data_IF_890239772673
#
_entry.id   IF_890239772673
#
_cell.length_a   1.000
_cell.length_b   1.000
_cell.length_c   1.000
_cell.angle_alpha   90.00
_cell.angle_beta   90.00
_cell.angle_gamma   90.00
#
_symmetry.space_group_name_H-M   'P 1'
#
loop_
_entity.id
_entity.type
_entity.pdbx_description
1 polymer ?
#
# COMPACT_ATOMS: atom_id res chain seq x y z
N UNK A 1 -13.18 18.21 -15.64
CA UNK A 1 -13.73 17.18 -14.44
C UNK A 1 -12.92 16.09 -14.67
N UNK A 2 -12.40 15.44 -14.02
CA UNK A 2 -11.50 14.29 -13.86
C UNK A 2 -12.00 13.34 -14.06
N UNK A 3 -11.72 12.31 -14.66
CA UNK A 3 -12.19 10.95 -14.68
C UNK A 3 -11.42 9.07 -14.12
N UNK A 4 -10.94 9.19 -12.41
CA UNK A 4 -10.27 8.95 -12.01
C UNK A 4 -10.66 7.13 -11.99
N UNK A 5 -9.93 6.54 -12.61
CA UNK A 5 -10.17 4.59 -12.26
C UNK A 5 -9.06 4.20 -10.99
N UNK A 6 -9.31 3.53 -9.88
CA UNK A 6 -8.75 3.34 -8.88
C UNK A 6 -8.79 1.27 -8.94
N UNK A 7 -7.73 0.89 -9.32
CA UNK A 7 -7.51 -0.38 -8.99
C UNK A 7 -7.36 -1.01 -7.71
N UNK A 8 -7.82 -2.06 -6.83
CA UNK A 8 -7.37 -2.49 -5.63
C UNK A 8 -8.77 -1.53 -4.61
N UNK A 9 -9.20 -0.76 -5.10
CA UNK A 9 -10.21 0.13 -4.73
C UNK A 9 -10.39 -0.52 -3.49
N UNK A 10 -11.10 -1.87 -3.09
CA UNK A 10 -11.21 -2.23 -1.84
C UNK A 10 -10.23 -2.68 -0.43
N UNK A 11 -8.88 -2.42 -0.85
CA UNK A 11 -7.34 -2.68 -0.68
C UNK A 11 -7.49 -1.40 0.35
N UNK A 12 -6.47 -1.25 1.75
CA UNK A 12 -5.96 -0.46 2.78
C UNK A 12 -5.61 0.85 2.20
N UNK A 13 -4.89 0.80 1.33
CA UNK A 13 -4.91 2.10 0.31
C UNK A 13 -5.72 3.01 0.19
N UNK A 14 -6.52 1.93 -1.05
CA UNK A 14 -8.03 2.36 -1.52
C UNK A 14 -8.92 3.44 -0.55
N UNK A 15 -9.00 2.45 0.86
CA UNK A 15 -9.82 3.38 1.61
C UNK A 15 -9.87 4.31 2.19
N UNK A 16 -8.14 4.89 2.03
CA UNK A 16 -7.93 6.47 2.38
C UNK A 16 -7.65 7.02 1.37
N UNK A 17 -7.75 6.72 0.06
CA UNK A 17 -7.34 7.68 -1.14
C UNK A 17 -8.80 8.19 -2.01
N UNK A 18 -9.31 7.09 -1.70
CA UNK A 18 -11.02 7.33 -2.35
C UNK A 18 -11.57 8.49 -2.26
N UNK A 19 -11.82 8.73 -0.48
CA UNK A 19 -12.27 9.85 0.12
C UNK A 19 -11.90 10.82 -0.62
N UNK A 20 -10.55 11.47 -0.50
CA UNK A 20 -9.91 12.43 -0.76
C UNK A 20 -10.24 12.81 -2.23
N UNK A 21 -10.07 12.05 -3.06
CA UNK A 21 -10.20 12.05 -4.60
C UNK A 21 -11.75 12.75 -4.55
N UNK A 22 -12.42 12.03 -4.23
CA UNK A 22 -14.23 11.93 -4.36
C UNK A 22 -14.54 13.37 -3.81
N UNK A 23 -13.95 14.07 -2.78
CA UNK A 23 -14.04 15.53 -2.06
C UNK A 23 -12.96 16.00 -3.11
N UNK A 24 -12.68 16.32 -3.88
CA UNK A 24 -11.73 17.02 -4.62
C UNK A 24 -12.78 17.43 -6.04
N UNK A 25 -13.83 16.98 -6.13
CA UNK A 25 -15.28 17.01 -7.29
C UNK A 25 -14.93 16.18 -8.17
N UNK A 26 -14.06 15.11 -7.99
CA UNK A 26 -13.49 14.22 -9.44
C UNK A 26 -14.58 12.73 -9.50
N UNK A 27 -14.79 12.82 -10.76
CA UNK A 27 -15.49 11.55 -10.93
C UNK A 27 -14.64 10.33 -10.78
N UNK A 28 -14.98 9.47 -9.36
CA UNK A 28 -14.00 8.27 -9.07
C UNK A 28 -14.69 7.33 -9.06
N UNK A 29 -13.58 6.26 -9.49
CA UNK A 29 -14.73 4.56 -9.34
C UNK A 29 -13.50 3.66 -8.90
N UNK A 30 -14.08 2.80 -8.56
CA UNK A 30 -13.22 1.74 -7.70
C UNK A 30 -13.34 0.44 -8.30
N UNK A 31 -12.71 -0.65 -8.81
CA UNK A 31 -12.30 -2.13 -9.27
C UNK A 31 -11.87 -2.72 -8.05
N UNK A 32 -12.16 -4.03 -7.71
CA UNK A 32 -11.26 -4.97 -7.44
C UNK A 32 -12.16 -6.32 -6.90
N UNK A 33 -11.54 -7.49 -6.26
CA UNK A 33 -11.89 -8.81 -6.64
C UNK A 33 -12.77 -8.83 -5.08
N UNK A 34 -12.46 -7.99 -4.10
CA UNK A 34 -13.53 -8.17 -3.02
C UNK A 34 -14.98 -7.52 -3.16
N UNK A 35 -15.95 -7.40 -2.56
CA UNK A 35 -17.06 -6.61 -2.03
C UNK A 35 -16.85 -5.73 -2.36
N UNK A 36 -18.06 -4.39 -2.00
CA UNK A 36 -17.55 -3.24 -2.62
C UNK A 36 -17.86 -2.49 -0.36
N UNK A 37 -16.23 -1.77 -0.85
CA UNK A 37 -16.19 -1.81 1.16
C UNK A 37 -16.74 -0.46 0.90
N UNK A 38 -17.12 0.06 2.46
CA UNK A 38 -17.53 1.38 2.35
C UNK A 38 -16.89 2.39 1.85
N UNK A 39 -17.98 2.62 0.70
CA UNK A 39 -17.52 3.88 -0.19
C UNK A 39 -18.03 5.49 0.51
N UNK A 40 -17.25 6.08 0.11
CA UNK A 40 -17.46 7.75 -0.03
C UNK A 40 -18.84 7.61 -1.26
N UNK A 41 -19.77 8.67 -0.75
CA UNK A 41 -20.80 9.16 -1.51
C UNK A 41 -20.46 10.04 -2.94
N UNK A 42 -21.26 9.38 -4.03
CA UNK A 42 -20.93 9.35 -5.46
C UNK A 42 -19.88 8.90 -6.41
N UNK A 43 -19.11 7.69 -4.99
CA UNK A 43 -18.08 6.92 -5.61
C UNK A 43 -18.22 5.36 -6.32
N UNK A 44 -18.26 5.40 -7.75
CA UNK A 44 -18.60 4.12 -8.23
C UNK A 44 -17.57 2.93 -8.05
N UNK A 45 -17.94 1.82 -7.65
CA UNK A 45 -17.60 0.50 -7.64
C UNK A 45 -18.14 -0.44 -8.15
N UNK A 46 -17.11 -1.27 -8.84
CA UNK A 46 -17.52 -2.79 -9.75
C UNK A 46 -16.46 -3.90 -9.55
N UNK A 47 -16.83 -5.01 -9.21
CA UNK A 47 -15.92 -6.61 -8.39
C UNK A 47 -15.60 -6.51 -9.85
N UNK A 48 -14.63 -6.43 -9.96
CA UNK A 48 -13.97 -6.95 -11.24
C UNK A 48 -12.28 -7.36 -10.76
N UNK A 49 -11.70 -8.76 -11.24
CA UNK A 49 -10.53 -9.21 -11.29
C UNK A 49 -9.76 -9.16 -12.37
N UNK A 50 -8.21 -8.33 -12.13
CA UNK A 50 -7.16 -7.93 -13.15
C UNK A 50 -6.98 -9.11 -14.03
N UNK A 51 -7.23 -10.44 -13.85
CA UNK A 51 -7.01 -11.43 -14.74
C UNK A 51 -8.22 -11.58 -15.40
N UNK A 52 -9.51 -11.05 -15.63
CA UNK A 52 -10.90 -10.70 -16.34
C UNK A 52 -10.15 -9.68 -17.29
N UNK A 53 -9.50 -10.21 -18.40
CA UNK A 53 -9.80 -8.88 -19.79
C UNK A 53 -10.58 -8.73 -19.65
N UNK A 54 -11.49 -9.36 -20.33
CA UNK A 54 -13.00 -9.03 -21.23
C UNK A 54 -13.77 -7.80 -20.15
N UNK A 55 -14.12 -7.90 -18.73
CA UNK A 55 -15.05 -7.22 -18.16
C UNK A 55 -13.69 -5.95 -18.02
N UNK A 56 -12.68 -6.60 -17.51
CA UNK A 56 -11.67 -4.98 -17.31
C UNK A 56 -11.80 -3.94 -18.73
N UNK A 57 -11.78 -4.63 -20.21
CA UNK A 57 -11.40 -3.82 -20.97
C UNK A 57 -13.37 -3.08 -21.25
N UNK A 58 -14.08 -3.45 -21.08
CA UNK A 58 -15.50 -3.12 -20.99
C UNK A 58 -15.32 -2.43 -19.95
N UNK A 59 -15.30 -2.49 -18.95
CA UNK A 59 -14.85 -1.42 -17.94
C UNK A 59 -14.63 0.23 -18.25
N UNK A 60 -13.40 -0.18 -18.67
CA UNK A 60 -12.37 0.97 -18.72
C UNK A 60 -12.77 1.78 -20.33
N UNK A 61 -13.54 0.97 -21.33
CA UNK A 61 -14.15 1.63 -22.47
C UNK A 61 -15.40 2.70 -21.84
N UNK A 62 -16.11 1.61 -21.55
CA UNK A 62 -17.20 2.24 -20.68
C UNK A 62 -16.94 3.82 -19.67
N UNK A 63 -16.25 3.74 -18.83
CA UNK A 63 -15.72 4.47 -18.41
C UNK A 63 -15.13 5.42 -18.49
N UNK A 64 -13.82 5.73 -19.36
CA UNK A 64 -12.88 6.49 -20.24
C UNK A 64 -12.40 7.05 -19.12
N UNK A 65 -11.60 6.40 -18.62
CA UNK A 65 -10.67 7.01 -17.58
C UNK A 65 -9.68 7.94 -18.00
N UNK A 66 -9.50 9.15 -17.38
CA UNK A 66 -8.79 10.73 -17.95
C UNK A 66 -7.36 10.23 -17.01
N UNK A 67 -7.28 9.45 -15.86
CA UNK A 67 -5.92 9.24 -14.63
C UNK A 67 -6.70 7.42 -13.93
N UNK A 68 -5.26 7.19 -14.03
CA UNK A 68 -5.54 5.74 -13.42
C UNK A 68 -4.63 5.63 -12.88
N UNK A 69 -5.24 5.49 -10.52
CA UNK A 69 -4.39 4.63 -9.77
C UNK A 69 -4.03 2.97 -9.45
N UNK A 70 -3.55 2.94 -9.82
CA UNK A 70 -3.18 1.09 -10.13
C UNK A 70 -2.59 0.80 -8.97
N UNK A 71 -3.38 0.89 -7.91
CA UNK A 71 -3.07 0.03 -6.00
C UNK A 71 -2.88 -1.31 -5.95
N UNK A 72 -3.72 -2.34 -7.01
CA UNK A 72 -4.01 -3.64 -6.82
C UNK A 72 -2.50 -4.63 -7.58
N UNK A 73 -2.80 -5.04 -6.90
CA UNK A 73 -1.90 -6.09 -6.60
C UNK A 73 -1.42 -6.99 -5.31
N UNK A 74 -0.43 -7.93 -5.25
CA UNK A 74 0.00 -8.67 -3.92
C UNK A 74 1.20 -8.01 -3.26
N UNK A 75 0.81 -7.45 -2.16
CA UNK A 75 1.79 -6.41 -1.65
C UNK A 75 2.77 -6.74 -0.82
N UNK A 76 2.57 -8.11 -0.43
CA UNK A 76 3.08 -8.81 1.18
C UNK A 76 4.34 -9.53 0.39
N UNK A 77 5.78 -9.32 1.32
CA UNK A 77 6.81 -9.78 0.68
C UNK A 77 6.35 -11.29 1.13
N UNK A 78 5.93 -11.69 2.66
CA UNK A 78 5.79 -13.12 2.77
C UNK A 78 5.08 -13.85 1.31
N UNK A 79 4.06 -13.27 1.71
CA UNK A 79 2.91 -13.96 0.46
C UNK A 79 3.85 -14.15 -0.62
N UNK A 80 4.36 -13.17 -1.11
CA UNK A 80 5.05 -13.55 -2.39
C UNK A 80 6.23 -14.98 -2.33
N UNK A 81 6.79 -14.90 -1.15
CA UNK A 81 7.53 -16.23 -1.07
C UNK A 81 6.93 -17.38 -0.78
N UNK A 82 5.78 -17.55 -0.65
CA UNK A 82 5.22 -18.41 -0.51
C UNK A 82 4.40 -19.22 -1.45
N UNK A 83 3.75 -17.73 -2.53
CA UNK A 83 3.34 -18.07 -3.35
C UNK A 83 3.71 -17.05 -4.86
N UNK A 84 4.94 -17.81 -5.40
CA UNK A 84 5.67 -16.91 -6.10
C UNK A 84 4.64 -16.74 -7.28
N UNK A 85 4.19 -17.74 -7.92
CA UNK A 85 3.72 -18.15 -9.25
C UNK A 85 2.57 -17.11 -9.44
N UNK A 86 1.87 -16.82 -8.20
CA UNK A 86 0.51 -16.16 -7.78
C UNK A 86 0.66 -14.62 -8.05
N UNK A 87 1.52 -14.35 -7.53
CA UNK A 87 2.68 -12.81 -7.40
C UNK A 87 2.60 -12.67 -9.03
N UNK A 88 3.52 -13.42 -9.57
CA UNK A 88 4.00 -13.03 -11.18
C UNK A 88 2.46 -12.85 -11.56
N UNK A 89 1.85 -13.50 -11.78
CA UNK A 89 0.39 -13.35 -12.37
C UNK A 89 -0.60 -12.40 -12.16
N UNK A 90 -1.14 -12.01 -10.72
CA UNK A 90 -1.58 -10.94 -10.07
C UNK A 90 -0.75 -9.67 -10.69
N UNK A 91 0.46 -9.58 -10.44
CA UNK A 91 1.20 -8.25 -10.67
C UNK A 91 1.60 -8.02 -11.98
N UNK A 92 1.77 -9.20 -12.51
CA UNK A 92 2.30 -8.86 -13.99
C UNK A 92 1.24 -8.98 -15.05
N UNK A 93 0.61 -10.24 -15.08
CA UNK A 93 -0.38 -10.68 -16.00
C UNK A 93 -1.40 -10.00 -16.28
N UNK A 94 -1.99 -9.41 -14.61
CA UNK A 94 -3.24 -8.70 -14.51
C UNK A 94 -2.79 -7.26 -14.75
N UNK A 95 -1.39 -6.67 -14.96
CA UNK A 95 -0.97 -5.42 -15.45
C UNK A 95 -1.36 -5.51 -16.26
N UNK A 96 -0.52 -6.37 -17.59
CA UNK A 96 -0.88 -6.78 -18.95
C UNK A 96 -2.20 -6.17 -19.22
N UNK A 97 -3.17 -7.41 -19.07
CA UNK A 97 -4.23 -6.55 -19.20
C UNK A 97 -5.03 -5.71 -18.87
N UNK A 98 -4.55 -5.10 -17.87
CA UNK A 98 -5.23 -3.53 -17.56
C UNK A 98 -4.34 -2.68 -19.07
N UNK A 99 -3.18 -2.52 -19.30
CA UNK A 99 -2.32 -2.13 -20.48
C UNK A 99 -3.05 -2.02 -21.50
N UNK A 100 -3.69 -3.31 -22.15
CA UNK A 100 -4.37 -3.72 -22.98
C UNK A 100 -5.74 -3.12 -23.45
N UNK A 101 -6.15 -3.09 -21.89
CA UNK A 101 -7.71 -2.11 -21.87
C UNK A 101 -7.84 -0.82 -21.80
N UNK A 102 -6.20 0.32 -21.36
CA UNK A 102 -6.17 1.18 -21.74
C UNK A 102 -5.87 1.91 -23.01
N UNK A 103 -5.55 0.63 -24.32
CA UNK A 103 -5.65 1.18 -25.56
C UNK A 103 -6.45 2.11 -25.97
N UNK A 104 -7.84 1.98 -25.32
CA UNK A 104 -9.18 2.56 -25.87
C UNK A 104 -9.37 4.04 -25.32
N UNK A 105 -8.09 4.61 -24.22
CA UNK A 105 -8.59 5.64 -23.88
C UNK A 105 -6.75 5.98 -24.06
N UNK A 106 -6.45 7.08 -25.01
CA UNK A 106 -5.19 7.28 -25.19
C UNK A 106 -5.39 9.01 -24.91
N UNK A 107 -4.36 8.72 -23.83
CA UNK A 107 -3.92 10.54 -23.47
C UNK A 107 -4.30 10.42 -22.15
N UNK A 108 -4.62 9.27 -21.26
CA UNK A 108 -4.71 9.55 -20.22
C UNK A 108 -3.59 9.05 -19.21
N UNK A 109 -3.22 9.60 -17.98
CA UNK A 109 -2.56 9.71 -17.50
C UNK A 109 -2.33 8.41 -16.13
N UNK A 110 -1.21 7.39 -16.17
CA UNK A 110 -1.44 6.25 -15.32
C UNK A 110 -0.67 6.14 -14.55
N UNK A 111 -1.03 5.94 -12.90
CA UNK A 111 -0.17 6.62 -11.82
C UNK A 111 0.56 4.81 -11.11
N UNK A 112 1.24 4.13 -11.50
CA UNK A 112 1.77 3.30 -11.34
C UNK A 112 1.93 3.00 -9.76
N UNK A 113 1.62 2.18 -8.84
CA UNK A 113 2.12 2.27 -7.83
C UNK A 113 2.85 0.85 -7.55
N UNK A 114 4.59 1.11 -7.63
CA UNK A 114 5.28 0.69 -7.23
C UNK A 114 5.66 0.11 -6.03
N UNK A 115 6.89 0.14 -5.36
CA UNK A 115 7.27 -0.10 -4.21
C UNK A 115 9.14 0.45 -3.64
N UNK A 116 8.92 1.46 -2.40
CA UNK A 116 10.57 1.48 -2.42
C UNK A 116 11.24 0.11 -1.89
N UNK A 117 10.83 -1.27 -1.61
CA UNK A 117 11.62 -2.72 -1.98
C UNK A 117 12.20 -2.74 -3.03
N UNK A 118 11.82 -2.18 -4.27
CA UNK A 118 12.40 -2.38 -5.68
C UNK A 118 13.56 -1.53 -5.63
N UNK A 119 14.07 -1.07 -4.65
CA UNK A 119 15.85 -0.57 -4.12
C UNK A 119 16.51 -1.84 -3.54
N UNK A 120 16.18 -2.99 -2.95
CA UNK A 120 16.48 -4.24 -2.24
C UNK A 120 17.59 -3.89 -1.74
N UNK A 121 18.84 -4.68 -2.45
CA UNK A 121 20.49 -4.62 -2.22
C UNK A 121 21.07 -3.13 -2.40
N UNK A 122 20.74 -2.02 -2.75
CA UNK A 122 21.09 -0.65 -2.60
C UNK A 122 20.71 0.01 -1.50
N UNK A 123 19.96 -0.45 -0.79
CA UNK A 123 19.63 0.14 0.96
C UNK A 123 21.25 -0.15 1.91
N UNK A 124 21.90 -1.48 0.58
CA UNK A 124 23.02 -1.93 1.65
C UNK A 124 23.98 -0.37 1.82
N UNK A 125 23.88 0.34 1.07
CA UNK A 125 24.67 1.97 1.38
C UNK A 125 24.50 2.77 2.01
N UNK A 126 23.82 2.61 2.95
CA UNK A 126 23.69 2.73 4.86
C UNK A 126 23.09 4.19 4.43
N UNK A 127 22.29 4.54 4.11
CA UNK A 127 21.71 6.04 3.41
C UNK A 127 20.05 5.83 2.91
N UNK A 128 19.57 7.06 3.14
CA UNK A 128 18.16 7.31 2.15
C UNK A 128 18.54 7.21 0.44
N UNK A 129 17.85 6.71 -0.19
CA UNK A 129 17.90 6.59 -1.35
C UNK A 129 16.93 7.51 -2.20
N UNK A 130 17.18 8.22 -3.16
CA UNK A 130 16.94 8.93 -3.94
C UNK A 130 16.14 8.23 -5.48
N UNK A 131 14.83 8.31 -5.75
CA UNK A 131 14.78 7.94 -7.18
C UNK A 131 15.40 7.71 -8.24
N UNK A 132 17.06 8.43 -8.28
CA UNK A 132 17.92 8.17 -9.01
C UNK A 132 18.85 7.09 -8.64
N UNK A 133 18.27 6.29 -7.86
CA UNK A 133 19.41 5.23 -7.26
C UNK A 133 18.94 4.41 -7.86
N UNK A 134 19.90 3.48 -8.13
CA UNK A 134 19.51 2.05 -8.62
C UNK A 134 19.01 1.10 -8.40
N UNK A 135 17.36 0.27 -9.03
CA UNK A 135 17.11 -0.96 -8.23
C UNK A 135 17.19 -2.33 -8.71
N UNK A 136 17.86 -2.83 -7.39
CA UNK A 136 18.65 -3.96 -7.03
C UNK A 136 17.29 -5.10 -6.28
N UNK A 137 16.29 -5.17 -6.78
CA UNK A 137 14.68 -6.00 -6.06
C UNK A 137 15.61 -7.28 -5.53
N UNK A 138 15.55 -7.54 -4.31
CA UNK A 138 16.04 -9.12 -3.66
C UNK A 138 14.53 -10.46 -3.46
N UNK A 139 13.54 -10.19 -3.74
CA UNK A 139 12.58 -10.77 -3.30
C UNK A 139 11.74 -10.79 -4.65
N UNK A 140 10.45 -11.49 -4.75
CA UNK A 140 9.31 -12.14 -5.87
C UNK A 140 8.98 -10.31 -5.94
N UNK A 141 8.41 -10.13 -4.74
CA UNK A 141 7.47 -9.20 -4.49
C UNK A 141 8.09 -7.81 -5.61
N UNK A 142 9.01 -7.58 -4.62
CA UNK A 142 10.01 -6.20 -5.08
C UNK A 142 10.44 -6.54 -7.05
N UNK A 143 10.77 -7.53 -7.39
CA UNK A 143 10.71 -7.73 -9.21
C UNK A 143 9.92 -7.79 -9.80
N UNK A 144 8.66 -8.04 -9.28
CA UNK A 144 7.50 -8.16 -10.28
C UNK A 144 7.01 -6.97 -10.11
N UNK A 145 7.34 -5.69 -8.95
CA UNK A 145 7.02 -4.37 -9.22
C UNK A 145 7.93 -3.52 -9.84
N UNK A 146 9.45 -4.02 -9.51
CA UNK A 146 10.32 -4.12 -11.04
C UNK A 146 9.86 -4.02 -12.37
N UNK A 147 9.68 -5.43 -12.78
CA UNK A 147 9.36 -5.51 -14.16
C UNK A 147 7.79 -4.52 -14.47
N UNK A 148 6.95 -4.81 -13.58
CA UNK A 148 6.00 -3.88 -13.80
C UNK A 148 6.54 -2.70 -14.34
N UNK A 149 7.44 -1.94 -13.62
CA UNK A 149 7.79 0.24 -14.02
C UNK A 149 8.69 -0.63 -15.34
N UNK A 150 9.49 -1.22 -15.78
CA UNK A 150 9.90 -1.90 -17.06
C UNK A 150 9.03 -2.18 -17.99
N UNK A 151 8.29 -2.42 -17.95
CA UNK A 151 6.62 -2.79 -18.96
C UNK A 151 5.93 -2.14 -19.48
N UNK A 152 5.84 -0.76 -18.28
CA UNK A 152 4.92 0.28 -18.95
C UNK A 152 5.60 1.27 -19.26
N UNK A 153 7.25 1.31 -19.07
CA UNK A 153 7.65 2.05 -19.54
C UNK A 153 8.23 1.61 -20.79
N UNK A 154 8.04 0.62 -21.62
CA UNK A 154 8.02 0.22 -23.13
C UNK A 154 6.29 0.34 -24.06
N UNK A 155 5.56 -0.23 -22.62
CA UNK A 155 4.16 -0.35 -23.24
C UNK A 155 3.66 0.88 -23.55
N UNK A 156 3.31 1.86 -22.79
CA UNK A 156 2.63 2.84 -22.48
C UNK A 156 2.59 3.84 -23.03
N UNK A 157 3.86 4.03 -23.81
CA UNK A 157 4.35 5.54 -24.68
C UNK A 157 4.16 5.18 -26.47
N UNK A 158 3.85 3.91 -26.42
CA UNK A 158 3.36 3.27 -28.16
C UNK A 158 1.76 3.71 -28.05
N UNK A 159 0.85 3.37 -27.34
CA UNK A 159 -0.28 4.16 -27.08
C UNK A 159 -0.33 5.35 -26.38
N UNK A 160 0.43 6.11 -26.52
CA UNK A 160 -0.14 7.64 -26.25
C UNK A 160 -0.95 7.73 -24.46
N UNK A 161 -0.39 6.91 -24.14
CA UNK A 161 -0.51 7.07 -22.58
C UNK A 161 0.45 7.49 -21.60
N UNK A 162 0.72 8.50 -20.62
CA UNK A 162 1.56 8.92 -19.96
C UNK A 162 1.92 8.28 -18.47
N UNK A 163 3.14 7.70 -18.23
CA UNK A 163 3.50 7.24 -17.07
C UNK A 163 3.68 8.38 -16.06
N UNK A 164 3.44 7.69 -14.82
CA UNK A 164 3.98 7.98 -13.35
C UNK A 164 4.58 7.09 -12.38
N UNK A 165 5.44 6.94 -12.00
CA UNK A 165 5.69 5.59 -11.27
C UNK A 165 6.01 6.36 -9.63
N UNK A 166 5.10 5.59 -8.84
CA UNK A 166 5.17 5.42 -7.29
C UNK A 166 5.82 4.96 -6.65
N UNK A 167 7.19 5.16 -5.53
CA UNK A 167 7.69 4.19 -5.37
C UNK A 167 6.90 4.31 -3.16
N UNK A 168 6.05 3.78 -3.04
CA UNK A 168 6.05 4.53 -1.30
C UNK A 168 6.76 2.92 -0.65
N UNK A 169 7.01 4.31 0.48
CA UNK A 169 8.24 3.13 1.29
C UNK A 169 6.91 2.73 2.30
N UNK A 170 7.17 2.08 3.09
CA UNK A 170 6.62 1.61 4.58
C UNK A 170 5.56 2.57 5.31
N UNK A 171 4.21 1.92 5.17
CA UNK A 171 3.05 2.61 5.89
C UNK A 171 1.97 1.96 6.67
N UNK A 172 1.76 2.78 7.78
CA UNK A 172 0.84 2.28 8.79
C UNK A 172 -0.55 3.20 8.59
N UNK A 173 -1.64 2.12 9.01
CA UNK A 173 -2.73 3.13 9.58
C UNK A 173 -4.00 2.15 10.01
N UNK A 174 -5.13 2.72 9.84
CA UNK A 174 -6.37 1.65 10.15
C UNK A 174 -6.83 0.97 9.38
N UNK A 175 -7.11 0.05 9.30
CA UNK A 175 -7.22 -1.23 7.75
C UNK A 175 -6.26 -1.78 7.48
N UNK A 176 -4.55 -1.34 7.85
CA UNK A 176 -4.03 -2.73 7.37
C UNK A 176 -4.45 -4.14 7.94
N UNK A 177 -3.35 -5.27 7.50
CA UNK A 177 -3.68 -6.50 7.83
C UNK A 177 -2.60 -6.52 8.44
N UNK A 178 -2.38 -8.20 9.47
CA UNK A 178 -1.38 -7.96 10.16
C UNK A 178 -0.34 -8.92 10.16
N UNK A 179 -0.42 -9.04 8.07
CA UNK A 179 0.67 -9.79 7.42
C UNK A 179 1.56 -8.66 7.87
N UNK A 180 1.57 -7.56 7.81
CA UNK A 180 2.61 -6.38 8.66
C UNK A 180 2.96 -5.99 9.53
N UNK A 181 4.21 -5.89 10.02
CA UNK A 181 4.73 -5.92 11.25
C UNK A 181 4.22 -5.22 12.33
N UNK A 182 4.05 -3.53 12.10
CA UNK A 182 2.73 -2.46 13.54
C UNK A 182 2.13 -3.31 13.58
N UNK A 183 0.68 -3.40 12.38
CA UNK A 183 -0.39 -4.30 12.38
C UNK A 183 -0.47 -5.65 13.28
N UNK A 184 0.36 -6.56 12.98
CA UNK A 184 0.66 -7.50 13.71
C UNK A 184 1.11 -7.24 15.26
N UNK A 185 1.44 -6.47 15.45
CA UNK A 185 1.61 -5.67 17.05
C UNK A 185 0.30 -5.29 17.60
N UNK A 186 0.07 -4.39 17.04
CA UNK A 186 -1.25 -4.40 17.55
C UNK A 186 -2.19 -5.19 17.63
N UNK A 187 -2.89 -6.00 16.60
CA UNK A 187 -3.19 -6.87 16.46
C UNK A 187 -3.06 -8.09 17.86
N UNK A 188 -1.67 -8.56 18.23
CA UNK A 188 -1.55 -9.34 19.20
C UNK A 188 -2.05 -8.28 20.80
N UNK A 189 -1.03 -7.30 20.81
CA UNK A 189 -1.84 -6.21 22.41
C UNK A 189 -3.26 -6.36 21.92
N UNK A 190 -3.76 -6.04 21.06
CA UNK A 190 -5.46 -6.21 21.28
C UNK A 190 -6.31 -7.25 22.16
N UNK A 191 -5.26 -8.39 21.16
CA UNK A 191 -5.78 -9.82 21.97
C UNK A 191 -5.51 -10.03 23.46
N UNK A 192 -4.17 -9.71 23.61
CA UNK A 192 -3.65 -9.69 24.99
C UNK A 192 -4.70 -9.39 25.88
N UNK A 193 -4.83 -7.95 25.50
CA UNK A 193 -6.11 -6.69 26.37
C UNK A 193 -7.61 -7.29 26.54
N UNK A 194 -7.60 -8.19 25.47
CA UNK A 194 -9.03 -8.72 25.66
C UNK A 194 -8.75 -10.03 26.14
N UNK A 195 -7.54 -10.57 27.17
CA UNK A 195 -7.68 -11.31 28.02
C UNK A 195 -8.01 -13.16 26.78
N UNK A 196 -7.76 -12.85 25.68
CA UNK A 196 -7.89 -13.81 24.26
C UNK A 196 -6.48 -14.93 24.42
N UNK A 197 -5.43 -14.52 24.51
CA UNK A 197 -3.96 -15.35 24.83
C UNK A 197 -3.34 -14.67 25.86
N UNK A 198 -1.98 -15.31 26.39
CA UNK A 198 -1.22 -15.05 27.38
C UNK A 198 -0.84 -13.80 27.29
N UNK A 199 -0.43 -12.93 28.20
CA UNK A 199 0.51 -11.64 28.03
C UNK A 199 1.75 -12.02 27.44
N UNK A 200 1.94 -12.07 26.32
CA UNK A 200 3.38 -12.71 25.61
C UNK A 200 3.19 -11.80 24.41
N UNK A 201 4.09 -10.72 23.73
CA UNK A 201 4.13 -10.33 22.46
C UNK A 201 5.40 -10.89 21.43
N UNK A 202 4.77 -12.01 20.37
CA UNK A 202 5.69 -12.58 19.66
C UNK A 202 6.17 -11.75 18.70
N UNK A 203 7.64 -11.55 18.34
CA UNK A 203 8.21 -10.82 17.36
C UNK A 203 9.47 -11.33 16.69
N UNK A 204 9.76 -10.63 15.64
CA UNK A 204 10.82 -10.94 14.75
C UNK A 204 12.28 -10.13 15.41
N UNK A 205 12.90 -9.99 14.14
CA UNK A 205 14.48 -9.15 14.37
C UNK A 205 13.13 -7.48 14.48
N UNK A 206 14.01 -6.49 15.51
CA UNK A 206 13.48 -5.13 15.92
C UNK A 206 14.35 -4.12 15.52
N UNK A 207 16.08 -4.67 15.12
CA UNK A 207 16.83 -3.80 15.37
C UNK A 207 16.93 -2.98 14.00
N UNK A 208 16.27 -3.49 13.12
CA UNK A 208 16.16 -2.86 11.39
C UNK A 208 15.25 -1.79 11.38
N UNK A 209 15.88 -0.98 10.57
CA UNK A 209 15.10 0.81 10.37
C UNK A 209 14.58 0.86 8.79
N UNK A 210 13.13 1.01 9.36
CA UNK A 210 12.05 0.90 8.51
C UNK A 210 11.76 3.00 8.64
N UNK A 211 11.73 3.41 6.87
CA UNK A 211 10.43 4.67 6.48
C UNK A 211 9.31 4.31 6.71
N UNK A 212 8.90 4.82 7.93
CA UNK A 212 7.40 4.89 8.07
C UNK A 212 6.07 6.10 7.82
N UNK A 213 5.52 6.17 7.00
CA UNK A 213 4.44 7.01 6.82
C UNK A 213 3.05 6.91 7.62
N UNK A 214 2.23 7.59 7.86
CA UNK A 214 0.52 7.51 8.04
C UNK A 214 -0.01 7.46 6.31
N UNK A 215 -1.02 6.15 6.66
CA UNK A 215 -1.85 5.94 5.07
C UNK A 215 -2.56 7.07 4.66
N UNK A 216 -2.99 7.94 5.77
CA UNK A 216 -3.37 9.25 5.28
C UNK A 216 -2.50 10.40 4.55
N UNK A 217 -1.54 10.51 4.72
CA UNK A 217 -0.21 11.04 4.19
C UNK A 217 0.34 10.30 2.81
N UNK A 218 0.64 9.28 2.89
CA UNK A 218 0.27 8.53 1.93
C UNK A 218 -0.40 8.75 0.69
N UNK A 219 -1.91 9.00 0.95
CA UNK A 219 -3.31 8.91 0.05
C UNK A 219 -3.36 10.56 0.00
N UNK A 220 -2.81 11.63 0.68
CA UNK A 220 -2.44 12.53 0.10
C UNK A 220 -1.86 12.95 -0.39
N UNK A 221 -0.37 12.28 -0.61
CA UNK A 221 0.46 12.49 -1.83
C UNK A 221 0.29 12.01 -2.73
N UNK A 222 -0.91 10.78 -3.15
CA UNK A 222 -1.38 10.16 -4.71
C UNK A 222 -2.51 11.23 -4.72
N UNK A 223 -3.04 11.31 -4.29
CA UNK A 223 -4.54 12.64 -4.48
C UNK A 223 -3.42 14.19 -4.87
N UNK A 224 -2.42 14.58 -4.27
CA UNK A 224 -1.94 15.67 -4.94
C UNK A 224 -0.93 15.50 -6.07
N UNK A 225 -0.71 14.50 -6.52
CA UNK A 225 0.26 14.32 -7.76
C UNK A 225 -0.91 13.83 -8.98
N UNK A 226 -1.93 13.02 -8.62
CA UNK A 226 -3.51 12.98 -9.40
C UNK A 226 -3.59 14.50 -9.63
N UNK A 227 -3.68 15.36 -9.10
CA UNK A 227 -4.19 16.77 -9.41
C UNK A 227 -3.31 17.30 -10.04
N UNK A 228 -2.23 17.05 -10.16
CA UNK A 228 -1.11 17.55 -11.21
C UNK A 228 -0.56 16.98 -12.20
N UNK A 229 -1.84 15.60 -12.98
CA UNK A 229 -1.07 14.39 -13.74
C UNK A 229 -0.88 15.50 -15.14
N UNK A 230 -1.52 16.62 -15.53
CA UNK A 230 -1.40 17.11 -16.74
C UNK A 230 0.12 17.51 -16.73
N UNK A 231 0.51 18.76 -15.45
CA UNK A 231 1.87 19.48 -15.35
C UNK A 231 3.15 18.43 -15.33
N UNK A 232 3.02 16.84 -14.89
CA UNK A 232 4.00 15.83 -14.62
C UNK A 232 4.70 15.50 -16.05
N UNK A 233 6.02 15.49 -15.73
CA UNK A 233 6.67 14.72 -16.95
C UNK A 233 6.46 13.28 -17.04
N UNK A 234 6.50 12.82 -18.31
CA UNK A 234 6.24 11.33 -18.76
C UNK A 234 7.32 10.60 -18.21
N UNK A 235 7.09 8.95 -17.95
CA UNK A 235 7.95 8.90 -16.72
C UNK A 235 8.58 8.90 -15.57
N UNK A 236 8.18 9.86 -15.16
CA UNK A 236 8.67 10.22 -13.51
C UNK A 236 8.08 9.50 -12.70
N UNK A 237 9.62 9.36 -11.93
CA UNK A 237 9.45 8.70 -10.45
C UNK A 237 9.53 9.48 -9.30
N UNK A 238 8.28 9.27 -8.31
CA UNK A 238 8.58 9.82 -7.02
C UNK A 238 8.62 8.64 -6.03
N UNK A 239 9.56 8.83 -5.56
CA UNK A 239 9.34 8.62 -3.66
C UNK A 239 8.36 9.13 -2.71
N UNK A 240 7.22 8.22 -1.93
CA UNK A 240 6.78 8.48 -0.77
C UNK A 240 7.21 7.95 0.36
N UNK A 241 8.27 8.52 1.17
CA UNK A 241 8.78 8.07 2.42
C UNK A 241 8.85 9.49 3.20
N UNK A 242 9.24 9.09 4.59
CA UNK A 242 8.95 10.24 5.67
C UNK A 242 10.44 11.08 5.52
N UNK A 243 11.55 10.59 5.10
CA UNK A 243 12.60 10.97 5.61
C UNK A 243 13.23 10.66 6.76
N UNK A 244 12.56 10.02 7.77
CA UNK A 244 12.61 9.54 9.28
C UNK A 244 12.63 7.99 9.24
N UNK A 245 14.00 7.43 9.33
CA UNK A 245 13.61 6.03 9.56
C UNK A 245 13.80 6.20 10.53
N UNK A 246 12.50 4.94 11.50
CA UNK A 246 12.63 4.52 12.46
C UNK A 246 12.89 2.90 13.07
N UNK A 247 13.52 2.21 13.97
CA UNK A 247 13.71 0.94 14.42
C UNK A 247 12.71 0.32 14.37
N UNK A 248 12.46 -1.05 14.18
CA UNK A 248 11.16 -1.94 14.45
C UNK A 248 10.82 -1.93 16.26
N UNK A 249 11.89 -2.01 16.76
CA UNK A 249 12.05 -1.57 18.05
C UNK A 249 10.93 -0.13 18.95
N UNK A 250 11.59 0.85 18.00
CA UNK A 250 10.51 1.89 18.42
C UNK A 250 9.12 2.18 18.17
N UNK A 251 8.85 1.25 16.98
CA UNK A 251 7.50 1.10 17.01
C UNK A 251 6.77 0.17 18.07
N UNK A 252 7.39 -0.86 18.46
CA UNK A 252 7.09 -1.66 19.05
C UNK A 252 6.85 -0.74 21.05
N UNK A 253 7.70 -0.16 21.34
CA UNK A 253 7.44 0.41 22.59
C UNK A 253 6.57 1.33 22.46
N UNK A 254 6.38 2.34 21.35
CA UNK A 254 5.13 3.42 21.17
C UNK A 254 4.34 2.78 21.40
N UNK A 255 3.89 1.75 20.93
CA UNK A 255 2.72 0.39 20.68
C UNK A 255 2.37 0.31 22.35
N UNK A 256 3.44 -0.04 23.29
CA UNK A 256 3.25 -0.95 24.77
C UNK A 256 3.08 0.24 25.39
N UNK A 257 3.76 1.74 24.91
CA UNK A 257 3.12 3.04 25.77
C UNK A 257 1.43 3.15 25.89
N UNK A 258 1.12 2.68 24.95
CA UNK A 258 -0.35 2.93 24.75
C UNK A 258 -1.20 1.51 25.03
N UNK A 259 -0.99 0.66 25.79
CA UNK A 259 -1.11 -0.74 25.84
C UNK A 259 -2.22 -0.57 27.38
N UNK A 260 -3.09 -1.00 27.49
CA UNK A 260 -3.75 -0.78 28.66
C UNK A 260 -3.36 -2.15 29.49
N UNK A 261 -2.78 -3.17 29.45
CA UNK A 261 -1.70 -4.01 30.23
C UNK A 261 -0.81 -4.40 29.53
N UNK A 262 0.23 -4.93 30.76
CA UNK A 262 1.35 -4.78 30.64
C UNK A 262 1.80 -6.01 29.78
N UNK A 263 2.91 -6.47 29.22
CA UNK A 263 3.03 -8.01 28.75
C UNK A 263 4.22 -8.13 28.65
N UNK A 264 5.11 -9.33 27.91
CA UNK A 264 6.91 -9.57 27.63
C UNK A 264 6.62 -9.61 25.90
N UNK A 265 7.94 -9.57 25.75
CA UNK A 265 8.05 -9.71 24.36
C UNK A 265 9.25 -10.88 24.14
N UNK A 266 8.53 -11.67 23.25
CA UNK A 266 9.61 -13.12 23.21
C UNK A 266 10.06 -13.10 21.69
N UNK A 267 10.93 -12.96 21.31
CA UNK A 267 11.67 -13.71 20.28
C UNK A 267 11.53 -15.03 19.35
N UNK A 268 10.42 -14.78 18.53
CA UNK A 268 10.20 -15.91 17.91
C UNK A 268 11.06 -16.45 17.00
N UNK A 269 11.72 -17.33 16.77
CA UNK A 269 12.70 -17.94 15.49
C UNK A 269 12.38 -17.81 14.35
N UNK A 270 10.95 -18.35 14.04
CA UNK A 270 10.42 -18.55 12.78
C UNK A 270 10.00 -17.28 11.95
N UNK A 271 9.79 -16.11 13.07
CA UNK A 271 9.66 -14.13 12.56
C UNK A 271 11.18 -13.91 12.29
N UNK A 272 12.42 -14.52 12.51
CA UNK A 272 13.71 -13.67 12.29
C UNK A 272 13.49 -14.33 11.26
N UNK A 273 14.12 -13.05 10.16
CA UNK A 273 14.04 -13.38 8.74
C UNK A 273 15.87 -13.24 8.48
N UNK A 274 16.17 -14.12 8.01
CA UNK A 274 17.92 -13.86 6.97
C UNK A 274 17.93 -12.94 6.39
N UNK A 275 19.28 -12.42 6.58
CA UNK A 275 19.84 -11.11 5.68
C UNK A 275 18.73 -10.06 5.45
N UNK A 276 18.43 -9.38 6.63
CA UNK A 276 17.36 -8.56 6.65
C UNK A 276 18.27 -7.22 5.67
N UNK A 277 17.42 -5.74 5.93
CA UNK A 277 18.29 -5.19 5.01
C UNK A 277 18.01 -3.87 6.31
N UNK A 278 19.04 -3.71 6.83
CA UNK A 278 19.62 -3.00 7.99
C UNK A 278 18.55 -1.21 8.14
N UNK A 279 18.67 -0.82 7.39
CA UNK A 279 18.01 0.47 6.96
C UNK A 279 17.38 0.54 5.41
N UNK A 280 16.46 0.28 5.81
CA UNK A 280 15.82 0.68 4.32
C UNK A 280 14.64 2.30 4.56
N UNK A 281 15.65 3.39 3.85
CA UNK A 281 15.04 5.02 4.40
C UNK A 281 15.31 5.56 2.68
N UNK A 282 14.02 6.54 2.43
CA UNK A 282 13.82 6.87 0.71
C UNK A 282 13.83 8.78 1.25
N UNK A 283 14.75 9.09 0.05
CA UNK A 283 14.22 10.65 0.14
C UNK A 283 12.79 11.28 -0.65
N UNK A 284 12.32 11.69 -0.10
CA UNK A 284 10.90 12.51 -1.03
C UNK A 284 11.06 13.66 -1.44
N UNK A 285 12.67 14.17 -1.91
CA UNK A 285 12.74 15.75 -2.06
C UNK A 285 12.25 16.18 -3.54
N UNK A 286 11.72 15.10 -4.56
CA UNK A 286 11.06 15.50 -5.77
C UNK A 286 9.81 15.48 -5.37
N UNK A 287 9.19 14.67 -4.69
CA UNK A 287 7.63 14.83 -4.43
C UNK A 287 7.64 16.12 -3.73
N UNK A 288 8.30 16.57 -2.88
CA UNK A 288 8.01 18.02 -2.37
C UNK A 288 8.43 18.94 -2.87
N UNK A 289 9.10 18.60 -3.40
CA UNK A 289 9.10 20.04 -5.17
C UNK A 289 8.31 20.20 -5.88
N UNK A 290 7.76 18.89 -6.30
CA UNK A 290 6.61 18.61 -7.49
C UNK A 290 4.98 19.57 -6.90
N UNK A 291 4.89 19.02 -5.48
CA UNK A 291 3.97 19.08 -4.94
C UNK A 291 3.65 20.08 -3.81
N UNK A 292 4.58 20.48 -2.74
CA UNK A 292 4.52 21.17 -1.82
C UNK A 292 4.53 20.05 -0.62
N UNK A 293 4.33 18.50 -0.75
CA UNK A 293 3.48 17.75 -0.10
C UNK A 293 4.76 17.50 1.21
N UNK A 294 3.65 17.69 2.27
CA UNK A 294 4.95 16.93 4.01
C UNK A 294 3.52 15.81 3.97
N UNK A 295 4.25 15.15 5.32
CA UNK A 295 3.70 14.39 6.05
C UNK A 295 3.28 15.40 7.21
N UNK A 296 1.99 14.90 7.25
CA UNK A 296 1.21 15.61 8.45
C UNK A 296 1.01 15.23 9.62
N UNK A 297 0.68 13.88 9.74
CA UNK A 297 0.15 13.09 11.13
C UNK A 297 1.77 12.51 11.71
N UNK A 298 1.54 12.94 12.58
CA UNK A 298 2.55 12.47 14.00
C UNK A 298 2.56 11.73 14.10
N UNK A 299 3.98 10.63 14.52
CA UNK A 299 4.24 9.21 14.48
C UNK A 299 3.64 9.01 15.66
N UNK A 300 3.18 9.20 16.89
CA UNK A 300 2.49 8.98 17.93
C UNK A 300 0.71 8.59 17.59
N UNK A 301 0.27 9.64 16.76
CA UNK A 301 -1.06 9.73 16.47
C UNK A 301 -0.97 8.22 15.06
N UNK A 302 -0.42 8.05 14.46
CA UNK A 302 -0.29 7.20 13.74
C UNK A 302 -0.05 5.68 14.51
N UNK A 303 0.65 5.19 15.65
CA UNK A 303 0.27 4.59 16.37
C UNK A 303 -0.95 4.01 17.09
N UNK A 304 -1.41 5.12 17.73
CA UNK A 304 -2.80 5.08 18.33
C UNK A 304 -4.03 5.08 17.45
N UNK A 305 -3.94 5.55 16.05
CA UNK A 305 -4.85 4.92 15.34
C UNK A 305 -4.84 3.86 15.13
N UNK A 306 -3.96 2.99 14.34
CA UNK A 306 -3.29 1.75 14.35
C UNK A 306 -3.69 0.78 15.66
N UNK A 307 -3.63 0.98 17.07
CA UNK A 307 -3.82 0.42 18.25
C UNK A 307 -5.40 0.09 17.71
N UNK A 308 -6.35 1.38 18.04
CA UNK A 308 -7.59 1.58 18.14
C UNK A 308 -8.63 1.07 17.60
N UNK A 309 -7.80 0.89 15.79
CA UNK A 309 -8.34 0.22 14.57
C UNK A 309 -8.33 -1.72 15.09
N UNK A 310 -6.93 -1.81 15.68
CA UNK A 310 -7.36 -3.22 15.90
C UNK A 310 -7.72 -3.51 16.76
N UNK A 311 -8.38 -2.94 18.01
CA UNK A 311 -8.90 -2.96 19.21
C UNK A 311 -10.45 -3.21 18.91
N UNK A 312 -10.95 -2.21 17.92
CA UNK A 312 -12.24 -2.31 17.06
C UNK A 312 -12.49 -3.19 16.30
N UNK A 313 -11.82 -3.70 15.22
CA UNK A 313 -11.52 -5.18 14.85
C UNK A 313 -11.93 -6.44 15.82
N UNK A 314 -11.41 -5.99 16.59
CA UNK A 314 -11.38 -7.31 17.33
C UNK A 314 -13.04 -7.74 17.79
N UNK A 315 -13.18 -6.50 18.67
CA UNK A 315 -14.48 -6.10 19.16
C UNK A 315 -15.87 -6.63 18.23
N UNK A 316 -16.02 -5.82 17.12
CA UNK A 316 -16.24 -6.30 16.26
C UNK A 316 -17.09 -7.59 15.97
N UNK A 317 -15.53 -8.60 15.05
CA UNK A 317 -15.56 -9.80 14.91
C UNK A 317 -16.00 -10.88 16.32
N UNK A 318 -15.58 -10.42 17.31
CA UNK A 318 -16.72 -11.01 18.54
C UNK A 318 -18.56 -10.85 18.47
N UNK A 319 -18.67 -9.64 18.36
CA UNK A 319 -20.37 -9.36 18.22
C UNK A 319 -20.69 -10.25 16.99
N UNK A 320 -19.98 -9.97 16.04
CA UNK A 320 -20.35 -11.09 14.57
C UNK A 320 -20.43 -12.68 15.16
N UNK A 321 -19.30 -13.01 15.86
CA UNK A 321 -19.06 -14.46 16.04
C UNK A 321 -19.86 -15.08 16.97
N UNK A 322 -20.38 -14.41 18.07
CA UNK A 322 -21.77 -14.77 19.19
C UNK A 322 -23.09 -14.66 18.58
N UNK A 323 -23.24 -14.19 17.44
CA UNK A 323 -24.41 -14.32 16.46
C UNK A 323 -24.84 -15.79 15.90
N UNK A 324 -24.12 -16.23 15.48
CA UNK A 324 -24.13 -17.91 14.86
C UNK A 324 -23.52 -19.29 16.39
N UNK A 325 -24.99 -19.01 17.18
CA UNK A 325 -25.33 -20.20 17.79
C UNK A 325 -25.44 -21.35 16.94
N UNK A 326 -24.38 -22.43 17.52
CA UNK A 326 -24.60 -23.79 16.71
C UNK A 326 -25.69 -24.76 17.09
N UNK A 327 -26.96 -23.92 17.61
CA UNK A 327 -27.94 -25.12 18.37
C UNK A 327 -29.62 -24.32 17.73
N UNK A 328 -29.54 -23.86 16.08
CA UNK A 328 -30.45 -23.71 16.08
C UNK A 328 -30.51 -24.54 14.80
#
# INVERSE_FOLDING_TARGET
>A
MRRILVTGAAGFVGGHVLPRLAAAGDRVAGIGRGGAPRLPEGVAYETIDLLDEAALSAFVARFRPTEILHLAGLASVADSASGPGQTWRVNVNGLMNLVAAVEAVPGCTFFFVSSGEVYGSAFLAGHALTEDSEPLPRNTYARSKWVGEQLLRDLLPRIGVKLVVLRPFNHIGPGQDERFVVASFAGQIARIEAGLVPPCLEVGNLSSYRDFLDVADVAQAYAGLIGRAESLPDGRVFNISSGMPRTIASALDGLRDRARVPFEIRIAPERVRPAEIPLAAGDAGRLRAATGWRPLVAWEDSLTRVLDDARARLAASRETGRGADPRS
#
